data_IF_826739851966
#
_entry.id   IF_826739851966
#
_cell.length_a   1.000
_cell.length_b   1.000
_cell.length_c   1.000
_cell.angle_alpha   90.00
_cell.angle_beta   90.00
_cell.angle_gamma   90.00
#
_symmetry.space_group_name_H-M   'P 1'
#
loop_
_entity.id
_entity.type
_entity.pdbx_description
1 polymer ?
#
# COMPACT_ATOMS: atom_id res chain seq x y z
N UNK A 1 9.74 2.97 -11.41
CA UNK A 1 8.45 2.89 -11.95
C UNK A 1 7.66 3.61 -11.05
N UNK A 2 7.05 4.38 -12.12
CA UNK A 2 6.09 5.72 -11.63
C UNK A 2 4.39 5.86 -10.50
N UNK A 3 3.96 4.34 -11.56
CA UNK A 3 2.92 4.05 -10.54
C UNK A 3 2.59 2.81 -11.14
N UNK A 4 2.18 1.72 -10.17
CA UNK A 4 1.76 0.14 -10.23
C UNK A 4 0.24 -0.14 -9.36
N UNK A 5 -0.24 -1.05 -10.24
CA UNK A 5 -1.34 -1.61 -9.59
C UNK A 5 -0.89 -3.19 -9.32
N UNK A 6 -1.18 -3.39 -7.91
CA UNK A 6 -0.96 -4.65 -7.08
C UNK A 6 -2.87 -5.27 -7.27
N UNK A 7 -3.71 -5.84 -8.00
CA UNK A 7 -4.61 -6.99 -8.10
C UNK A 7 -4.55 -8.25 -8.11
N UNK A 8 -3.82 -8.72 -6.84
CA UNK A 8 -3.54 -9.68 -6.62
C UNK A 8 -4.53 -10.76 -6.44
N UNK A 9 -3.85 -11.45 -5.90
CA UNK A 9 -4.61 -13.19 -5.41
C UNK A 9 -5.52 -13.21 -3.73
N UNK A 10 -5.84 -11.97 -3.86
CA UNK A 10 -6.37 -11.32 -2.24
C UNK A 10 -6.35 -11.72 -1.01
N UNK A 11 -4.63 -12.54 -1.11
CA UNK A 11 -4.01 -13.16 -0.06
C UNK A 11 -3.06 -12.31 0.63
N UNK A 12 -2.44 -13.23 2.07
CA UNK A 12 -1.35 -11.78 2.44
C UNK A 12 0.15 -12.23 1.48
N UNK A 13 0.21 -13.37 1.66
CA UNK A 13 1.44 -14.04 1.17
C UNK A 13 2.14 -13.08 -0.34
N UNK A 14 0.81 -13.83 -1.45
CA UNK A 14 1.14 -13.02 -2.66
C UNK A 14 1.56 -11.48 -2.69
N UNK A 15 0.41 -10.97 -2.07
CA UNK A 15 0.47 -9.38 -2.11
C UNK A 15 1.70 -8.72 -1.16
N UNK A 16 1.92 -9.21 -0.24
CA UNK A 16 3.53 -9.07 0.36
C UNK A 16 4.42 -9.22 -0.57
N UNK A 17 4.52 -10.44 -1.46
CA UNK A 17 5.48 -11.08 -2.46
C UNK A 17 5.83 -9.96 -3.07
N UNK A 18 4.54 -9.48 -3.90
CA UNK A 18 4.50 -8.65 -5.34
C UNK A 18 4.91 -7.37 -4.34
N UNK A 19 5.01 -6.74 -3.62
CA UNK A 19 5.32 -5.26 -2.96
C UNK A 19 6.57 -5.61 -2.97
N UNK A 20 7.07 -6.21 -2.15
CA UNK A 20 8.43 -7.09 -1.85
C UNK A 20 9.35 -6.70 -2.69
N UNK A 21 9.21 -7.36 -3.99
CA UNK A 21 9.67 -8.12 -5.43
C UNK A 21 10.00 -6.48 -5.94
N UNK A 22 8.94 -5.63 -6.31
CA UNK A 22 9.26 -4.22 -6.70
C UNK A 22 9.43 -3.33 -6.22
N UNK A 23 9.40 -3.17 -4.77
CA UNK A 23 10.08 -2.07 -3.87
C UNK A 23 11.49 -1.27 -4.36
N UNK A 24 12.71 -2.57 -5.07
CA UNK A 24 13.78 -2.14 -5.26
C UNK A 24 13.97 -1.04 -6.96
N UNK A 25 12.91 -1.21 -7.34
CA UNK A 25 12.75 -0.17 -8.51
C UNK A 25 11.75 1.24 -8.24
N UNK A 26 11.32 1.09 -6.72
CA UNK A 26 10.36 2.57 -6.39
C UNK A 26 11.35 3.50 -6.13
N UNK A 27 11.08 4.66 -6.39
CA UNK A 27 11.28 6.33 -5.96
C UNK A 27 10.39 6.88 -5.13
N UNK A 28 10.82 8.10 -4.71
CA UNK A 28 9.92 8.51 -3.67
C UNK A 28 8.77 8.89 -4.29
N UNK A 29 8.51 9.35 -5.57
CA UNK A 29 7.24 9.81 -6.00
C UNK A 29 6.64 8.75 -7.05
N UNK A 30 6.94 7.64 -6.65
CA UNK A 30 5.87 6.24 -6.85
C UNK A 30 5.48 6.10 -6.54
N UNK A 31 3.56 5.63 -6.59
CA UNK A 31 2.85 5.42 -6.84
C UNK A 31 2.36 3.70 -6.38
N UNK A 32 2.06 3.41 -5.64
CA UNK A 32 1.41 1.88 -5.44
C UNK A 32 0.18 2.03 -4.71
N UNK A 33 -1.11 1.15 -5.65
CA UNK A 33 -2.26 0.99 -5.44
C UNK A 33 -2.53 -0.35 -5.12
N UNK A 34 -3.02 -0.94 -4.14
CA UNK A 34 -3.63 -2.06 -3.69
C UNK A 34 -5.26 -1.98 -3.85
N UNK A 35 -5.57 -3.32 -4.99
CA UNK A 35 -7.18 -3.24 -4.55
C UNK A 35 -7.63 -4.28 -3.65
N UNK A 36 -8.75 -4.72 -3.34
CA UNK A 36 -9.58 -5.22 -1.94
C UNK A 36 -9.03 -5.25 -0.82
N UNK A 37 -8.32 -4.31 -0.26
CA UNK A 37 -7.51 -3.98 1.09
C UNK A 37 -8.67 -4.26 2.08
N UNK A 38 -9.55 -4.16 2.21
CA UNK A 38 -10.70 -4.91 3.05
C UNK A 38 -11.67 -6.15 2.85
N UNK A 39 -11.06 -6.53 1.55
CA UNK A 39 -11.68 -8.20 1.39
C UNK A 39 -11.74 -9.06 2.20
N UNK A 40 -10.80 -9.50 2.79
CA UNK A 40 -10.53 -10.57 3.59
C UNK A 40 -9.39 -10.47 4.88
N UNK A 41 -9.55 -11.06 6.24
CA UNK A 41 -8.27 -11.05 7.15
C UNK A 41 -7.49 -10.90 6.52
N UNK A 42 -6.94 -12.06 5.77
CA UNK A 42 -5.55 -11.81 5.28
C UNK A 42 -5.19 -10.41 4.41
N UNK A 43 -6.01 -9.90 3.46
CA UNK A 43 -6.04 -8.53 3.17
C UNK A 43 -5.65 -7.26 3.83
N UNK A 44 -6.02 -7.60 5.13
CA UNK A 44 -6.62 -6.64 6.27
C UNK A 44 -4.74 -7.06 7.02
N UNK A 45 -4.36 -7.79 6.84
CA UNK A 45 -3.14 -8.35 7.91
C UNK A 45 -1.97 -7.71 6.75
N UNK A 46 -1.75 -7.97 4.97
CA UNK A 46 -1.49 -7.25 4.52
C UNK A 46 -1.38 -5.65 4.19
N UNK A 47 -2.24 -4.91 4.55
CA UNK A 47 -2.61 -3.67 4.61
C UNK A 47 -2.01 -3.39 5.17
N UNK A 48 -1.89 -3.74 6.56
CA UNK A 48 -1.39 -3.24 8.11
C UNK A 48 0.28 -3.62 8.04
N UNK A 49 0.59 -4.31 7.21
CA UNK A 49 2.09 -4.87 6.92
C UNK A 49 2.64 -4.01 6.29
N UNK A 50 1.90 -2.88 4.90
CA UNK A 50 2.22 -2.43 4.33
C UNK A 50 1.98 -1.04 4.51
N UNK A 51 1.20 -0.49 5.60
CA UNK A 51 1.13 0.66 6.27
C UNK A 51 2.55 0.72 6.81
N UNK A 52 2.96 -0.46 7.97
CA UNK A 52 4.01 -0.43 9.36
C UNK A 52 5.42 -0.74 7.80
N UNK A 53 5.80 -0.95 6.56
CA UNK A 53 6.88 -1.01 6.00
C UNK A 53 7.39 0.41 6.25
N UNK A 54 9.13 0.64 6.88
CA UNK A 54 9.95 1.32 6.80
C UNK A 54 9.86 2.06 5.25
N UNK A 55 9.89 2.10 4.54
CA UNK A 55 9.62 3.02 3.07
C UNK A 55 8.80 3.94 2.63
N UNK A 56 7.30 2.76 3.35
CA UNK A 56 6.16 3.69 3.35
C UNK A 56 5.93 5.18 4.06
N UNK A 57 5.91 5.72 3.43
CA UNK A 57 5.52 7.66 4.51
C UNK A 57 4.03 7.94 4.90
N UNK A 58 3.20 7.53 3.49
CA UNK A 58 1.87 8.05 3.53
C UNK A 58 1.31 6.94 2.87
N UNK A 59 0.42 6.30 3.40
CA UNK A 59 -1.26 5.79 2.41
C UNK A 59 -2.73 6.60 2.80
N UNK A 60 -3.65 5.80 1.87
CA UNK A 60 -4.54 6.73 1.52
C UNK A 60 -5.75 5.44 1.25
N UNK A 61 -6.25 5.49 2.80
CA UNK A 61 -7.07 4.06 2.92
C UNK A 61 -8.67 4.89 1.61
N UNK A 62 -9.15 4.17 0.71
CA UNK A 62 -10.38 4.59 -0.08
C UNK A 62 -11.48 3.58 0.31
N UNK A 63 -11.30 2.10 1.46
CA UNK A 63 -12.45 1.32 1.44
C UNK A 63 -11.68 0.13 0.51
N UNK A 64 -12.55 0.36 -0.76
CA UNK A 64 -12.06 -0.64 -1.91
C UNK A 64 -10.34 -0.72 -1.94
N UNK A 65 -9.76 0.53 -1.85
CA UNK A 65 -8.37 0.54 -2.66
C UNK A 65 -7.49 1.43 -1.90
N UNK A 66 -6.62 0.86 -1.69
CA UNK A 66 -5.18 1.53 -0.86
C UNK A 66 -4.42 2.16 -1.91
N UNK A 67 -4.07 3.29 -1.86
CA UNK A 67 -2.72 4.10 -2.02
C UNK A 67 -1.72 4.35 -1.37
N UNK A 68 -0.55 3.93 -1.99
CA UNK A 68 0.67 3.92 -0.82
C UNK A 68 2.21 4.85 -1.44
N UNK A 69 2.39 5.74 -0.74
CA UNK A 69 3.43 6.65 -1.25
C UNK A 69 5.07 6.36 -0.06
N UNK A 70 6.08 6.86 -1.06
CA UNK A 70 7.05 6.84 -0.51
C UNK A 70 8.10 8.16 -0.22
N UNK A 71 7.33 9.36 -0.26
CA UNK A 71 7.85 10.64 -0.17
C UNK A 71 8.95 11.10 0.84
N UNK A 72 10.60 11.38 0.74
CA UNK A 72 11.11 11.55 1.67
C UNK A 72 11.23 12.79 2.80
N UNK A 73 10.35 13.38 1.93
CA UNK A 73 9.88 15.24 2.54
C UNK A 73 9.35 14.84 3.97
N UNK A 74 8.23 13.61 3.76
CA UNK A 74 7.26 13.33 5.00
C UNK A 74 8.40 12.70 5.72
N UNK A 75 8.89 13.10 6.99
CA UNK A 75 9.28 13.08 7.68
C UNK A 75 8.57 11.92 9.14
N UNK A 76 6.95 11.96 8.45
CA UNK A 76 5.84 11.66 10.07
C UNK A 76 5.40 10.38 8.92
N UNK A 77 4.90 9.24 9.00
CA UNK A 77 4.32 8.04 8.50
C UNK A 77 3.00 8.96 9.08
N UNK A 78 1.88 8.83 7.95
CA UNK A 78 0.64 9.17 7.95
C UNK A 78 -0.32 8.45 7.11
N UNK A 79 -1.65 8.28 7.60
CA UNK A 79 -2.40 6.95 6.90
C UNK A 79 -3.88 7.54 7.42
N UNK A 80 -4.50 7.66 6.27
CA UNK A 80 -5.25 8.70 5.81
C UNK A 80 -6.60 7.35 5.81
N UNK A 81 -8.17 7.60 5.97
CA UNK A 81 -9.37 7.04 5.96
C UNK A 81 -10.14 7.84 5.39
N UNK A 82 -10.67 7.65 3.85
CA UNK A 82 -11.45 8.41 3.41
C UNK A 82 -12.96 7.40 3.55
N UNK A 83 -13.75 8.17 4.67
CA UNK A 83 -15.47 8.06 5.00
C UNK A 83 -16.39 9.03 3.99
N UNK A 84 -17.00 8.28 3.34
CA UNK A 84 -18.10 8.96 2.66
C UNK A 84 -19.12 8.94 3.95
N UNK A 85 -19.78 9.55 4.22
CA UNK A 85 -21.25 9.48 5.01
C UNK A 85 -22.38 9.79 4.22
#
# INVERSE_FOLDING_TARGET
>A
MDFVIIDGNHRFEPTIRYFNKMKPNLHEYSVVVFDDIHWSKEMEQAWAAIKNDDSVTLTIDLFFIGLVFFRKEQKEKQHFIVQFK
#
